data_IF_300915922855
#
_entry.id   IF_300915922855
#
_cell.length_a   1.000
_cell.length_b   1.000
_cell.length_c   1.000
_cell.angle_alpha   90.00
_cell.angle_beta   90.00
_cell.angle_gamma   90.00
#
_symmetry.space_group_name_H-M   'P 1'
#
loop_
_entity.id
_entity.type
_entity.pdbx_description
1 polymer ?
#
# COMPACT_ATOMS: atom_id res chain seq x y z
N UNK A 1 -6.75 -32.01 -11.53
CA UNK A 1 -5.84 -31.84 -10.43
C UNK A 1 -7.01 -30.77 -9.61
N UNK A 2 -6.47 -29.96 -8.51
CA UNK A 2 -7.52 -29.32 -7.78
C UNK A 2 -6.85 -27.76 -8.17
N UNK A 3 -8.37 -27.08 -8.49
CA UNK A 3 -7.88 -26.25 -9.46
C UNK A 3 -7.43 -24.93 -8.15
N UNK A 4 -7.32 -25.03 -6.65
CA UNK A 4 -6.95 -24.39 -5.76
C UNK A 4 -5.35 -24.51 -6.14
N UNK A 5 -4.87 -25.31 -6.18
CA UNK A 5 -3.61 -25.93 -6.25
C UNK A 5 -2.96 -25.48 -7.28
N UNK A 6 -3.21 -25.63 -8.50
CA UNK A 6 -2.70 -24.51 -9.63
C UNK A 6 -3.05 -23.15 -9.49
N UNK A 7 -4.57 -22.92 -8.55
CA UNK A 7 -3.93 -21.47 -8.44
C UNK A 7 -2.92 -20.82 -7.83
N UNK A 8 -2.71 -21.66 -7.05
CA UNK A 8 -1.23 -20.85 -6.34
C UNK A 8 -0.02 -21.64 -6.71
N UNK A 9 -0.04 -22.27 -7.51
CA UNK A 9 1.39 -22.75 -8.52
C UNK A 9 1.39 -21.81 -9.57
N UNK A 10 0.08 -20.38 -9.95
CA UNK A 10 0.44 -19.85 -10.63
C UNK A 10 0.97 -18.37 -10.25
N UNK A 11 -0.04 -18.34 -8.74
CA UNK A 11 0.81 -16.96 -8.01
C UNK A 11 2.25 -17.02 -7.86
N UNK A 12 2.46 -18.24 -7.19
CA UNK A 12 3.76 -18.22 -7.14
C UNK A 12 5.10 -18.12 -8.22
N UNK A 13 4.72 -18.71 -9.63
CA UNK A 13 5.20 -18.18 -10.87
C UNK A 13 5.08 -16.76 -10.51
N UNK A 14 3.79 -15.68 -10.71
CA UNK A 14 3.84 -14.49 -10.88
C UNK A 14 4.70 -13.75 -9.68
N UNK A 15 4.69 -14.30 -8.06
CA UNK A 15 5.36 -13.76 -7.29
C UNK A 15 6.76 -13.56 -7.78
N UNK A 16 7.69 -14.49 -8.78
CA UNK A 16 8.87 -14.72 -9.02
C UNK A 16 9.39 -13.29 -9.74
N UNK A 17 8.19 -12.40 -10.38
CA UNK A 17 8.74 -11.31 -11.22
C UNK A 17 8.77 -10.15 -10.16
N UNK A 18 8.25 -10.37 -8.43
CA UNK A 18 8.03 -9.28 -7.64
C UNK A 18 9.10 -9.72 -6.96
N UNK A 19 9.59 -11.30 -6.31
CA UNK A 19 10.66 -11.08 -5.55
C UNK A 19 11.72 -11.76 -6.43
N UNK A 20 13.21 -11.53 -6.16
CA UNK A 20 13.69 -11.63 -7.48
C UNK A 20 15.69 -11.06 -6.54
N UNK A 21 16.54 -12.01 -6.44
CA UNK A 21 17.47 -12.29 -6.37
C UNK A 21 18.94 -10.65 -7.15
N UNK A 22 19.34 -10.45 -6.31
CA UNK A 22 20.46 -9.00 -6.60
C UNK A 22 19.53 -7.83 -7.12
N UNK A 23 19.82 -7.07 -8.18
CA UNK A 23 19.28 -5.43 -7.95
C UNK A 23 18.59 -5.67 -9.62
N UNK A 24 17.58 -4.62 -9.61
CA UNK A 24 17.16 -3.99 -10.94
C UNK A 24 16.98 -2.29 -10.82
N UNK A 25 17.68 -2.03 -12.03
CA UNK A 25 17.84 -1.06 -11.64
C UNK A 25 18.74 -0.10 -10.17
N UNK A 26 19.59 -0.70 -9.74
CA UNK A 26 20.15 -0.62 -8.76
C UNK A 26 19.55 -0.77 -7.72
N UNK A 27 18.37 -1.14 -7.52
CA UNK A 27 17.21 -1.71 -6.57
C UNK A 27 17.29 -3.10 -6.13
N UNK A 28 17.16 -3.56 -4.94
CA UNK A 28 16.44 -4.52 -4.58
C UNK A 28 15.31 -4.95 -4.30
N UNK A 29 14.70 -6.09 -4.33
CA UNK A 29 13.04 -6.28 -4.36
C UNK A 29 12.41 -5.57 -3.09
N UNK A 30 13.15 -5.40 -1.79
CA UNK A 30 12.55 -4.88 -0.54
C UNK A 30 12.68 -3.44 -1.17
N UNK A 31 13.48 -2.57 -1.55
CA UNK A 31 13.93 -1.51 -1.51
C UNK A 31 12.46 -0.90 -2.56
N UNK A 32 12.42 -1.82 -3.76
CA UNK A 32 11.17 -1.21 -4.57
C UNK A 32 9.96 -1.80 -4.22
N UNK A 33 9.81 -2.50 -3.20
CA UNK A 33 8.33 -3.17 -2.65
C UNK A 33 8.17 -1.53 -2.02
N UNK A 34 9.26 -0.86 -1.09
CA UNK A 34 9.17 -0.06 0.00
C UNK A 34 9.12 1.19 -0.73
N UNK A 35 9.41 1.42 -2.25
CA UNK A 35 9.45 2.61 -2.50
C UNK A 35 8.09 2.71 -3.55
N UNK A 36 7.22 1.64 -3.71
CA UNK A 36 6.15 1.18 -4.53
C UNK A 36 4.45 1.61 -3.14
N UNK A 37 5.46 1.08 -2.00
CA UNK A 37 4.42 0.97 -0.60
C UNK A 37 3.84 2.98 -0.52
N UNK A 38 5.29 3.29 -0.43
CA UNK A 38 5.34 4.66 0.32
C UNK A 38 4.80 6.16 -0.80
N UNK A 39 4.25 5.22 -1.85
CA UNK A 39 4.02 6.35 -3.08
C UNK A 39 2.54 5.94 -3.17
N UNK A 40 1.82 5.01 -2.68
CA UNK A 40 0.68 4.63 -2.39
C UNK A 40 -0.08 4.13 -1.10
N UNK A 41 0.37 5.05 0.00
CA UNK A 41 0.60 4.57 1.33
C UNK A 41 -0.76 5.90 2.00
N UNK A 42 -1.33 6.05 2.22
CA UNK A 42 -2.50 7.03 3.15
C UNK A 42 -1.04 7.88 3.65
N UNK A 43 -1.21 9.19 4.89
CA UNK A 43 -1.07 9.95 5.43
C UNK A 43 -0.44 9.07 6.84
N UNK A 44 -1.14 8.24 7.58
CA UNK A 44 -0.83 7.25 8.38
C UNK A 44 0.09 6.22 8.21
N UNK A 45 0.33 5.99 7.42
CA UNK A 45 0.60 5.01 7.09
C UNK A 45 2.38 4.60 6.35
N UNK A 46 2.75 6.21 6.16
CA UNK A 46 3.79 7.02 5.97
C UNK A 46 4.95 6.77 6.90
N UNK A 47 5.13 5.98 7.66
CA UNK A 47 6.13 6.22 8.71
C UNK A 47 6.84 4.80 8.77
N UNK A 48 8.16 4.86 8.75
CA UNK A 48 9.04 3.79 9.43
C UNK A 48 8.99 2.89 9.99
N UNK A 49 8.20 2.77 11.25
CA UNK A 49 6.99 1.27 11.70
C UNK A 49 6.15 0.91 11.08
N UNK A 50 5.23 1.37 10.60
CA UNK A 50 4.13 1.13 9.10
C UNK A 50 5.18 -0.05 8.00
N UNK A 51 6.05 0.73 7.72
CA UNK A 51 7.54 0.70 6.52
C UNK A 51 7.66 -1.23 6.76
N UNK A 52 8.51 -0.83 8.06
CA UNK A 52 8.94 -2.30 8.60
C UNK A 52 7.42 -3.26 8.74
N UNK A 53 6.48 -2.54 8.77
CA UNK A 53 4.84 -3.79 9.38
C UNK A 53 4.99 -4.35 7.84
N UNK A 54 4.69 -3.68 6.55
CA UNK A 54 4.35 -3.87 5.39
C UNK A 54 4.45 -4.66 4.73
N UNK A 55 7.02 -4.75 4.42
CA UNK A 55 8.00 -5.03 4.38
C UNK A 55 8.31 -6.29 4.49
N UNK A 56 7.58 -6.65 5.90
CA UNK A 56 7.84 -7.70 6.56
C UNK A 56 9.59 -7.64 7.42
N UNK A 57 9.96 -6.58 7.63
CA UNK A 57 10.80 -6.44 8.04
C UNK A 57 11.26 -5.65 9.89
N UNK A 58 12.76 -6.03 10.29
CA UNK A 58 12.95 -5.59 11.59
C UNK A 58 12.63 -3.71 11.11
N UNK A 59 12.60 -2.95 12.13
CA UNK A 59 13.01 -1.67 12.05
C UNK A 59 14.41 -1.57 11.93
N UNK A 60 15.27 -2.01 12.31
CA UNK A 60 16.75 -1.67 11.76
C UNK A 60 16.91 -1.99 10.14
N UNK A 61 16.47 -3.41 9.56
CA UNK A 61 16.85 -3.34 8.08
C UNK A 61 15.42 -2.39 7.36
N UNK A 62 14.14 -1.76 7.86
CA UNK A 62 13.43 -0.85 7.70
C UNK A 62 14.32 0.61 7.80
N UNK A 63 15.34 1.02 8.19
CA UNK A 63 15.85 1.83 8.66
C UNK A 63 16.91 2.33 7.74
N UNK A 64 17.23 0.93 7.43
CA UNK A 64 18.39 1.07 6.50
C UNK A 64 18.35 0.72 4.82
N UNK A 65 16.78 0.64 4.67
CA UNK A 65 15.93 0.79 3.47
C UNK A 65 15.76 2.07 3.57
N UNK A 66 15.12 2.77 4.41
CA UNK A 66 14.69 4.45 4.06
C UNK A 66 16.25 5.22 3.81
N UNK A 67 17.44 4.35 4.21
CA UNK A 67 18.66 5.38 4.27
C UNK A 67 18.93 5.24 2.80
N UNK A 68 18.85 4.08 2.53
CA UNK A 68 19.77 3.86 0.88
C UNK A 68 18.44 5.06 -0.14
N UNK A 69 17.30 4.84 0.21
CA UNK A 69 16.59 5.25 -0.77
C UNK A 69 16.21 6.95 -0.55
N UNK A 70 16.61 7.53 0.37
CA UNK A 70 17.25 8.78 0.90
C UNK A 70 18.55 9.27 0.29
N UNK A 71 19.73 8.26 0.65
CA UNK A 71 21.20 8.41 -0.54
C UNK A 71 20.20 8.55 -1.98
N UNK A 72 20.06 7.74 -2.75
CA UNK A 72 19.10 8.03 -4.08
C UNK A 72 18.37 9.27 -4.48
N UNK A 73 17.83 9.75 -3.14
CA UNK A 73 16.83 11.21 -3.07
C UNK A 73 15.60 10.57 -3.67
N UNK A 74 15.04 9.26 -3.94
CA UNK A 74 13.66 8.95 -3.61
C UNK A 74 12.93 9.25 -2.86
N UNK A 75 13.44 9.06 -1.43
CA UNK A 75 12.85 9.11 -0.02
C UNK A 75 13.37 10.87 0.22
N UNK A 76 12.56 11.45 1.07
CA UNK A 76 12.72 11.90 2.13
C UNK A 76 11.98 12.17 3.76
N UNK A 77 12.21 12.44 4.54
CA UNK A 77 11.68 12.03 6.29
C UNK A 77 11.12 13.81 6.41
N UNK A 78 10.05 14.24 6.76
CA UNK A 78 9.56 15.19 7.18
C UNK A 78 8.85 14.88 8.48
N UNK A 79 9.32 16.03 9.27
CA UNK A 79 8.89 16.30 10.86
C UNK A 79 6.95 16.43 10.44
N UNK A 80 6.72 15.48 11.12
CA UNK A 80 4.85 15.31 11.15
C UNK A 80 4.21 16.90 11.93
N UNK A 81 3.51 17.08 11.44
CA UNK A 81 3.06 18.47 11.55
C UNK A 81 2.08 18.24 12.79
N UNK A 82 1.80 16.92 13.22
CA UNK A 82 1.12 16.48 14.67
C UNK A 82 1.96 16.59 15.78
N UNK A 83 2.45 15.88 15.28
CA UNK A 83 3.80 15.29 16.47
C UNK A 83 5.21 15.86 16.17
N UNK A 84 6.02 16.40 16.71
CA UNK A 84 6.92 16.46 15.84
C UNK A 84 8.04 15.98 16.25
N UNK A 85 7.68 14.90 16.79
CA UNK A 85 8.54 13.61 18.17
C UNK A 85 8.72 12.49 16.62
N UNK A 86 7.41 12.49 15.76
CA UNK A 86 7.31 11.42 15.03
C UNK A 86 7.59 12.39 13.17
N UNK A 87 8.51 11.03 12.31
CA UNK A 87 8.52 11.23 11.43
C UNK A 87 7.85 10.40 10.32
N UNK A 88 7.35 11.39 9.51
CA UNK A 88 6.65 10.76 8.23
C UNK A 88 7.96 10.85 7.23
N UNK A 89 7.93 9.65 6.38
CA UNK A 89 8.49 9.33 4.81
C UNK A 89 7.77 9.99 3.30
N UNK A 90 8.22 10.75 2.81
CA UNK A 90 7.42 11.07 1.92
C UNK A 90 8.42 10.78 0.29
N UNK A 91 8.03 10.16 -0.59
CA UNK A 91 8.29 10.28 -2.08
C UNK A 91 8.92 11.55 -2.40
N UNK A 92 10.03 11.55 -3.04
CA UNK A 92 10.30 12.88 -4.16
C UNK A 92 9.66 13.01 -5.35
N UNK A 93 10.25 14.08 -5.92
CA UNK A 93 9.65 14.12 -7.57
C UNK A 93 10.63 12.72 -8.01
N UNK A 94 11.76 12.97 -7.90
CA UNK A 94 12.84 11.83 -8.67
C UNK A 94 12.08 10.29 -8.68
N UNK A 95 11.73 10.48 -6.69
CA UNK A 95 11.86 8.59 -6.44
C UNK A 95 10.08 8.16 -7.26
N UNK A 96 9.18 9.65 -7.15
CA UNK A 96 7.87 9.34 -8.70
C UNK A 96 8.38 8.89 -9.64
N UNK A 97 9.53 9.43 -10.29
CA UNK A 97 9.90 9.60 -11.79
C UNK A 97 10.75 8.08 -11.81
N UNK A 98 10.79 7.79 -11.06
CA UNK A 98 11.82 6.64 -11.05
C UNK A 98 11.20 5.12 -11.00
N UNK A 99 10.29 5.34 -10.16
CA UNK A 99 9.04 3.88 -10.27
C UNK A 99 8.38 3.82 -11.30
N UNK A 100 8.58 4.56 -12.66
CA UNK A 100 7.88 4.09 -14.26
C UNK A 100 8.71 2.87 -14.44
N UNK A 101 10.00 2.78 -14.26
CA UNK A 101 10.94 1.36 -14.31
C UNK A 101 10.57 0.05 -13.58
N UNK A 102 9.62 0.68 -12.65
CA UNK A 102 9.10 -0.82 -11.56
C UNK A 102 9.04 -1.99 -12.31
N UNK A 103 9.75 -3.15 -11.82
CA UNK A 103 9.51 -4.81 -12.68
C UNK A 103 8.07 -4.91 -12.41
N UNK A 104 7.57 -4.80 -11.24
CA UNK A 104 5.59 -4.94 -11.46
C UNK A 104 4.72 -4.52 -12.47
N UNK A 105 5.64 -3.30 -13.37
CA UNK A 105 4.34 -2.52 -14.82
C UNK A 105 4.54 -3.42 -15.51
N UNK A 106 5.37 -4.64 -15.74
CA UNK A 106 4.84 -5.90 -16.68
C UNK A 106 3.63 -6.74 -16.74
N UNK A 107 3.58 -7.07 -14.61
CA UNK A 107 1.94 -6.81 -14.37
C UNK A 107 1.11 -6.41 -14.41
N UNK A 108 1.41 -5.03 -14.39
CA UNK A 108 0.29 -4.23 -14.70
C UNK A 108 -0.46 -3.96 -15.83
N UNK A 109 0.53 -3.84 -16.74
CA UNK A 109 0.38 -3.80 -18.32
C UNK A 109 -0.40 -5.50 -18.61
N UNK A 110 -0.03 -6.59 -18.14
CA UNK A 110 -0.83 -7.95 -18.24
C UNK A 110 -2.31 -7.76 -17.79
N UNK A 111 -2.71 -7.21 -16.81
CA UNK A 111 -3.64 -7.03 -16.06
C UNK A 111 -4.28 -6.05 -16.61
N UNK A 112 -3.93 -4.49 -17.19
CA UNK A 112 -4.59 -3.49 -17.98
C UNK A 112 -5.01 -3.89 -19.31
N UNK A 113 -5.09 -5.03 -20.27
CA UNK A 113 -5.58 -5.37 -21.40
C UNK A 113 -6.50 -6.06 -21.40
N UNK A 114 -6.73 -6.63 -19.87
CA UNK A 114 -8.01 -7.56 -19.81
C UNK A 114 -9.18 -6.43 -19.70
N UNK A 115 -10.79 -7.30 -19.79
CA UNK A 115 -12.09 -6.27 -19.51
C UNK A 115 -11.99 -5.76 -18.24
N UNK A 116 -12.44 -4.80 -18.16
CA UNK A 116 -12.61 -3.44 -16.92
C UNK A 116 -13.42 -5.17 -15.77
N UNK A 117 -14.49 -5.68 -16.11
CA UNK A 117 -15.44 -6.76 -15.36
C UNK A 117 -13.96 -7.99 -15.08
N UNK A 118 -13.27 -8.13 -15.46
CA UNK A 118 -12.49 -9.50 -15.48
C UNK A 118 -11.56 -8.59 -14.52
N UNK A 119 -10.96 -7.80 -14.72
CA UNK A 119 -9.80 -6.77 -13.53
C UNK A 119 -10.97 -6.90 -11.94
N UNK A 120 -11.88 -7.02 -12.53
CA UNK A 120 -12.67 -6.62 -10.95
C UNK A 120 -12.85 -7.47 -9.80
N UNK A 121 -13.22 -8.65 -11.16
CA UNK A 121 -13.15 -9.84 -10.38
C UNK A 121 -12.16 -10.49 -10.07
N UNK A 122 -11.34 -9.99 -11.13
CA UNK A 122 -9.57 -10.39 -10.34
C UNK A 122 -9.16 -10.25 -9.14
N UNK A 123 -9.71 -9.26 -9.08
CA UNK A 123 -8.79 -8.11 -7.07
C UNK A 123 -9.56 -8.21 -6.29
N UNK A 124 -11.05 -8.58 -6.71
CA UNK A 124 -12.31 -9.09 -5.54
C UNK A 124 -11.61 -10.28 -5.39
N UNK A 125 -11.43 -11.30 -6.04
CA UNK A 125 -11.51 -12.54 -5.58
C UNK A 125 -9.91 -13.00 -4.83
N UNK A 126 -8.83 -11.98 -5.16
CA UNK A 126 -7.23 -12.10 -4.33
C UNK A 126 -7.83 -11.26 -3.10
N UNK A 127 -8.43 -10.36 -2.85
CA UNK A 127 -8.86 -9.77 -1.70
C UNK A 127 -9.87 -10.58 -0.99
N UNK A 128 -10.75 -11.05 -1.49
CA UNK A 128 -11.42 -12.57 -0.31
C UNK A 128 -10.23 -13.79 -0.23
N UNK A 129 -9.22 -13.71 -0.66
CA UNK A 129 -8.21 -15.26 -0.62
C UNK A 129 -7.44 -14.58 0.62
N UNK A 130 -7.22 -13.30 0.67
CA UNK A 130 -6.43 -12.33 1.74
C UNK A 130 -7.03 -12.56 2.64
N UNK A 131 -8.54 -11.81 2.63
CA UNK A 131 -9.29 -11.91 4.16
C UNK A 131 -9.22 -13.03 4.69
N UNK A 132 -9.88 -14.33 4.15
CA UNK A 132 -9.84 -15.87 4.43
C UNK A 132 -8.42 -16.22 5.36
N UNK A 133 -7.07 -15.82 5.21
CA UNK A 133 -5.78 -16.35 5.29
C UNK A 133 -5.84 -15.57 6.38
N UNK A 134 -5.71 -14.22 6.46
CA UNK A 134 -5.69 -13.27 7.54
C UNK A 134 -6.55 -13.45 8.77
N UNK A 135 -7.74 -14.01 8.52
CA UNK A 135 -8.53 -14.49 9.84
C UNK A 135 -8.39 -15.88 10.59
N UNK A 136 -7.66 -16.74 9.70
CA UNK A 136 -6.91 -17.70 10.23
C UNK A 136 -5.72 -17.16 11.08
N UNK A 137 -5.20 -16.18 10.80
CA UNK A 137 -3.71 -15.88 11.74
C UNK A 137 -3.51 -14.59 12.59
N UNK A 138 -4.88 -14.38 12.85
CA UNK A 138 -5.04 -12.95 13.84
C UNK A 138 -4.46 -11.12 12.97
N UNK A 139 -3.71 -11.69 11.63
CA UNK A 139 -3.39 -10.71 11.20
C UNK A 139 -4.36 -9.58 10.05
N UNK A 140 -4.11 -8.84 9.94
CA UNK A 140 -4.75 -7.58 8.90
C UNK A 140 -3.71 -7.45 7.94
N UNK A 141 -3.98 -7.50 6.63
CA UNK A 141 -3.56 -7.35 5.66
C UNK A 141 -3.72 -5.78 5.37
N UNK A 142 -2.66 -5.17 4.06
CA UNK A 142 -3.28 -3.95 3.76
C UNK A 142 -4.36 -3.55 2.46
N UNK A 143 -4.52 -2.91 2.94
CA UNK A 143 -5.90 -2.27 1.87
C UNK A 143 -5.76 -1.32 1.88
N UNK A 144 -6.66 -0.75 1.00
CA UNK A 144 -7.22 1.11 0.29
C UNK A 144 -7.78 1.28 1.70
N UNK A 145 -7.85 2.48 2.24
CA UNK A 145 -8.51 3.35 3.32
C UNK A 145 -10.16 3.59 3.25
N UNK A 146 -10.50 3.42 1.49
CA UNK A 146 -11.74 3.84 1.40
C UNK A 146 -12.86 2.03 1.61
N UNK A 147 -12.07 1.13 2.57
CA UNK A 147 -12.91 -0.20 2.72
C UNK A 147 -12.45 -0.28 4.79
N UNK A 148 -11.56 0.65 5.05
CA UNK A 148 -11.42 0.18 6.85
C UNK A 148 -12.07 0.96 7.45
N UNK A 149 -12.64 -0.12 8.39
CA UNK A 149 -13.65 0.38 9.53
C UNK A 149 -13.74 1.70 10.25
N UNK A 150 -12.49 2.44 10.37
CA UNK A 150 -12.42 3.30 11.02
C UNK A 150 -12.68 4.54 10.13
N UNK A 151 -12.58 4.39 8.21
CA UNK A 151 -13.10 5.57 8.08
C UNK A 151 -14.32 5.86 8.21
N UNK A 152 -14.59 7.04 8.60
CA UNK A 152 -16.03 8.11 8.42
C UNK A 152 -16.31 8.71 7.50
N UNK A 153 -17.03 8.92 6.50
CA UNK A 153 -17.74 9.62 5.76
C UNK A 153 -19.26 10.57 6.40
N UNK A 154 -18.19 11.97 6.46
CA UNK A 154 -19.74 12.97 6.92
C UNK A 154 -20.36 13.27 5.68
N UNK A 155 -21.55 13.65 5.49
CA UNK A 155 -21.98 14.48 4.47
C UNK A 155 -23.09 15.64 4.76
N UNK A 156 -22.47 16.92 4.31
CA UNK A 156 -23.46 17.91 5.04
C UNK A 156 -23.67 18.46 3.33
N UNK A 157 -25.18 19.16 3.58
CA UNK A 157 -25.63 19.51 2.23
C UNK A 157 -26.16 20.93 3.01
N UNK A 158 -25.85 21.95 1.81
CA UNK A 158 -26.08 23.50 2.03
C UNK A 158 -26.60 24.05 1.03
N UNK A 159 -27.58 24.72 0.67
CA UNK A 159 -28.47 25.47 0.06
C UNK A 159 -28.18 25.61 -1.94
N UNK A 160 -27.48 24.32 -2.17
CA UNK A 160 -26.88 24.11 -3.75
C UNK A 160 -25.54 23.37 -3.40
N UNK A 161 -25.09 23.23 -2.54
CA UNK A 161 -23.77 22.44 -2.43
C UNK A 161 -23.33 20.96 -1.44
N UNK A 162 -23.16 19.86 -1.74
CA UNK A 162 -22.88 18.52 -0.71
C UNK A 162 -21.40 18.55 -0.56
N UNK A 163 -20.97 19.04 0.21
CA UNK A 163 -19.49 18.69 0.60
C UNK A 163 -19.42 16.84 1.89
N UNK A 164 -18.37 16.94 1.19
CA UNK A 164 -18.05 15.71 2.05
C UNK A 164 -16.93 15.56 2.73
N UNK A 165 -16.71 15.29 3.60
CA UNK A 165 -15.39 15.42 4.49
C UNK A 165 -15.27 13.74 4.97
N UNK A 166 -14.17 13.54 4.80
CA UNK A 166 -13.62 12.09 5.59
C UNK A 166 -12.71 12.32 7.23
N UNK A 167 -12.64 11.28 7.75
CA UNK A 167 -11.89 11.50 8.68
C UNK A 167 -11.45 9.93 9.32
N UNK A 168 -10.49 9.40 10.08
CA UNK A 168 -10.29 8.37 10.47
C UNK A 168 -10.54 8.65 12.17
N UNK A 169 -11.46 7.42 12.68
CA UNK A 169 -11.78 7.53 13.77
C UNK A 169 -10.77 6.91 14.37
N UNK A 170 -9.45 5.98 13.71
CA UNK A 170 -8.53 5.15 15.19
C UNK A 170 -7.29 6.80 15.22
N UNK A 171 -7.00 7.19 14.23
CA UNK A 171 -6.12 7.82 14.35
C UNK A 171 -6.76 9.99 14.80
N UNK A 172 -8.06 10.04 14.72
CA UNK A 172 -9.09 11.08 15.27
C UNK A 172 -8.27 12.13 14.27
N UNK A 173 -8.49 12.15 12.88
CA UNK A 173 -7.57 13.23 11.89
C UNK A 173 -8.77 12.92 10.92
N UNK A 174 -8.53 14.03 10.23
CA UNK A 174 -9.52 14.39 8.44
C UNK A 174 -8.49 13.35 7.96
N UNK A 175 -8.87 12.88 7.41
CA UNK A 175 -7.79 12.36 5.55
C UNK A 175 -8.85 13.36 4.22
N UNK A 176 -7.81 13.48 3.36
CA UNK A 176 -8.07 14.00 1.87
C UNK A 176 -8.72 13.09 1.04
N UNK A 177 -10.11 13.38 0.29
CA UNK A 177 -10.55 12.48 -0.34
C UNK A 177 -9.83 11.73 -1.46
N UNK A 178 -8.54 12.47 -2.04
CA UNK A 178 -7.49 12.11 -2.73
C UNK A 178 -6.58 10.57 -2.05
N UNK A 179 -6.40 10.62 -0.94
CA UNK A 179 -5.80 9.92 -0.08
C UNK A 179 -6.87 8.65 0.96
N UNK A 180 -7.78 8.60 0.22
CA UNK A 180 -9.07 7.43 0.82
C UNK A 180 -8.36 6.34 0.31
N UNK A 181 -8.16 6.28 -1.33
CA UNK A 181 -7.65 5.35 -2.15
C UNK A 181 -6.69 5.18 -2.18
N UNK A 182 -5.83 5.12 -0.86
CA UNK A 182 -4.06 4.50 -0.71
C UNK A 182 -4.48 3.71 0.28
N UNK A 183 -3.19 3.03 0.11
CA UNK A 183 -2.72 2.19 1.40
C UNK A 183 -2.62 1.96 2.69
N UNK A 184 -3.69 1.41 3.73
CA UNK A 184 -4.17 1.67 5.30
C UNK A 184 -2.86 0.45 5.90
N UNK A 185 -2.02 0.80 6.01
CA UNK A 185 -1.01 -0.52 7.23
C UNK A 185 -2.24 -0.73 8.70
N UNK A 186 -2.67 0.15 8.85
CA UNK A 186 -3.78 0.33 10.50
C UNK A 186 -5.14 -0.31 9.58
N UNK A 187 -5.48 -0.76 8.46
CA UNK A 187 -6.56 -1.64 7.55
C UNK A 187 -7.13 -2.41 8.64
N UNK A 188 -8.34 -2.39 8.56
CA UNK A 188 -9.62 -2.94 9.57
C UNK A 188 -10.84 -3.40 8.58
N UNK A 189 -11.25 -4.88 8.45
CA UNK A 189 -12.52 -4.84 7.68
C UNK A 189 -13.68 -5.10 8.71
N UNK A 190 -14.94 -4.88 8.02
CA UNK A 190 -15.67 -5.73 8.86
C UNK A 190 -15.96 -6.62 9.31
N UNK A 191 -15.59 -7.36 10.57
CA UNK A 191 -15.91 -9.12 10.12
C UNK A 191 -17.50 -9.62 10.15
N UNK A 192 -17.31 -10.24 9.21
CA UNK A 192 -18.68 -10.85 8.81
C UNK A 192 -18.94 -12.03 9.90
#
# INVERSE_FOLDING_TARGET
>A
MNLARESIELLEQVARILWFEGTKHGLRDREWMALRFLSRANPFSRTPSALASYVGTTRGTASFIIGELERLGYLERKRSAKDKRSVMLSVTQQGKKFLVRDPVTVLVEAIAVLDDDVKIRFRDTLRHVLDQSDAAEQRHHTDVCRRCIFLREDRTATDSKTTVEFSCRLFRAPIAEAEVDLLCTSFEHHRQ
#
